data_IF_025083646082
#
_entry.id   IF_025083646082
#
_cell.length_a   1.000
_cell.length_b   1.000
_cell.length_c   1.000
_cell.angle_alpha   90.00
_cell.angle_beta   90.00
_cell.angle_gamma   90.00
#
_symmetry.space_group_name_H-M   'P 1'
#
loop_
_entity.id
_entity.type
_entity.pdbx_description
1 polymer ?
#
# COMPACT_ATOMS: atom_id res chain seq x y z
N UNK A 1 26.74 13.12 -86.15
CA UNK A 1 26.66 13.73 -84.80
C UNK A 1 25.05 13.44 -84.96
N UNK A 2 24.73 12.55 -83.72
CA UNK A 2 23.60 12.28 -83.53
C UNK A 2 23.28 12.16 -82.21
N UNK A 3 22.93 13.10 -81.28
CA UNK A 3 23.03 12.77 -79.72
C UNK A 3 21.34 11.76 -79.15
N UNK A 4 22.25 10.97 -78.66
CA UNK A 4 21.33 9.79 -77.79
C UNK A 4 20.92 9.80 -76.32
N UNK A 5 20.06 10.61 -75.84
CA UNK A 5 19.52 11.41 -74.46
C UNK A 5 18.71 9.82 -74.04
N UNK A 6 19.94 9.12 -72.61
CA UNK A 6 19.38 8.32 -71.89
C UNK A 6 19.23 8.87 -70.38
N UNK A 7 17.84 8.71 -70.00
CA UNK A 7 17.28 9.43 -68.49
C UNK A 7 18.03 8.66 -67.33
N UNK A 8 18.60 9.89 -66.26
CA UNK A 8 18.86 9.13 -65.22
C UNK A 8 17.44 8.48 -64.70
N UNK A 9 17.93 7.48 -63.96
CA UNK A 9 16.92 6.95 -62.69
C UNK A 9 17.94 7.03 -61.76
N UNK A 10 17.16 7.85 -60.44
CA UNK A 10 17.70 8.17 -59.06
C UNK A 10 16.91 6.80 -58.19
N UNK A 11 17.92 6.30 -57.79
CA UNK A 11 17.47 5.35 -56.72
C UNK A 11 17.33 6.01 -55.68
N UNK A 12 15.94 5.76 -54.97
CA UNK A 12 15.32 6.59 -53.61
C UNK A 12 15.86 5.41 -52.76
N UNK A 13 16.54 6.14 -51.96
CA UNK A 13 17.14 5.17 -50.56
C UNK A 13 16.33 5.35 -49.41
N UNK A 14 15.14 4.21 -49.57
CA UNK A 14 14.23 4.71 -48.03
C UNK A 14 14.94 4.01 -47.08
N UNK A 15 15.84 4.80 -46.21
CA UNK A 15 15.93 4.28 -44.84
C UNK A 15 14.85 4.12 -43.79
N UNK A 16 14.36 2.24 -43.97
CA UNK A 16 14.09 1.74 -42.69
C UNK A 16 14.14 2.09 -41.64
N UNK A 17 13.41 3.09 -41.05
CA UNK A 17 13.78 2.98 -38.94
C UNK A 17 13.29 1.92 -39.06
N UNK A 18 14.51 1.30 -37.71
CA UNK A 18 14.34 0.01 -37.45
C UNK A 18 13.22 0.16 -36.10
N UNK A 19 11.97 -0.11 -36.44
CA UNK A 19 10.79 -0.35 -35.46
C UNK A 19 11.78 -1.10 -34.41
N UNK A 20 12.01 -0.32 -32.89
CA UNK A 20 12.31 -0.82 -32.23
C UNK A 20 11.39 -1.83 -31.60
N UNK A 21 11.55 -3.15 -31.85
CA UNK A 21 10.15 -4.24 -31.49
C UNK A 21 10.30 -4.22 -29.94
N UNK A 22 9.16 -3.15 -29.61
CA UNK A 22 8.86 -3.02 -27.88
C UNK A 22 8.39 -5.24 -28.19
N UNK A 23 9.42 -4.91 -26.87
CA UNK A 23 9.32 -6.49 -26.28
C UNK A 23 8.14 -6.21 -25.79
N UNK A 24 7.11 -6.17 -26.04
CA UNK A 24 5.64 -7.09 -26.03
C UNK A 24 6.29 -8.40 -25.57
N UNK A 25 5.88 -8.81 -23.87
CA UNK A 25 6.29 -9.87 -23.71
C UNK A 25 4.68 -10.54 -23.85
N UNK A 26 4.07 -11.04 -24.89
CA UNK A 26 2.80 -11.60 -24.67
C UNK A 26 3.14 -13.00 -24.47
N UNK A 27 3.21 -13.03 -23.12
CA UNK A 27 3.43 -13.96 -22.07
C UNK A 27 2.26 -14.32 -22.92
N UNK A 28 1.40 -15.47 -23.56
CA UNK A 28 0.55 -16.25 -24.21
C UNK A 28 0.87 -17.46 -22.55
N UNK A 29 0.42 -16.78 -21.91
CA UNK A 29 0.01 -17.06 -20.48
C UNK A 29 -1.55 -18.40 -20.25
N UNK A 30 -1.13 -19.68 -21.38
CA UNK A 30 -2.01 -20.95 -21.59
C UNK A 30 -1.86 -21.35 -20.66
N UNK A 31 -1.68 -21.07 -19.05
CA UNK A 31 -1.33 -22.21 -17.96
C UNK A 31 -2.99 -22.81 -17.98
N UNK A 32 -2.92 -24.11 -17.67
CA UNK A 32 -3.94 -24.81 -17.56
C UNK A 32 -4.01 -24.71 -16.35
N UNK A 33 -5.40 -24.56 -15.69
CA UNK A 33 -5.40 -24.37 -14.09
C UNK A 33 -6.48 -25.95 -13.90
N UNK A 34 -5.98 -26.97 -13.38
CA UNK A 34 -6.89 -28.02 -12.72
C UNK A 34 -7.20 -27.89 -11.86
N UNK A 35 -8.29 -28.57 -11.11
CA UNK A 35 -9.11 -28.51 -10.15
C UNK A 35 -9.80 -29.94 -9.42
N UNK A 36 -8.91 -30.88 -8.45
CA UNK A 36 -9.31 -31.94 -7.77
C UNK A 36 -10.42 -31.82 -7.26
N UNK A 37 -11.51 -32.24 -7.40
CA UNK A 37 -12.75 -32.02 -6.65
C UNK A 37 -12.59 -33.27 -5.20
N UNK A 38 -11.89 -34.14 -5.52
CA UNK A 38 -11.98 -35.29 -4.69
C UNK A 38 -10.91 -35.19 -4.16
N UNK A 39 -9.88 -33.87 -3.64
CA UNK A 39 -9.12 -33.49 -2.60
C UNK A 39 -9.72 -32.23 -1.89
N UNK A 40 -10.33 -32.37 -0.60
CA UNK A 40 -10.68 -30.87 -0.06
C UNK A 40 -9.76 -30.48 1.25
N UNK A 41 -8.95 -29.22 0.87
CA UNK A 41 -7.97 -28.89 1.88
C UNK A 41 -8.40 -28.05 2.88
N UNK A 42 -10.17 -28.77 3.45
CA UNK A 42 -10.71 -27.74 4.76
C UNK A 42 -11.81 -26.67 4.24
N UNK A 43 -12.05 -26.43 5.08
CA UNK A 43 -13.35 -25.16 5.02
C UNK A 43 -12.38 -23.29 4.68
N UNK A 44 -13.24 -22.99 3.87
CA UNK A 44 -12.52 -21.71 3.56
C UNK A 44 -12.50 -20.79 4.57
N UNK A 45 -11.12 -19.91 4.97
CA UNK A 45 -10.87 -19.49 6.23
C UNK A 45 -10.60 -17.95 5.69
N UNK A 46 -11.05 -17.61 4.13
CA UNK A 46 -10.61 -16.48 3.90
C UNK A 46 -9.13 -15.53 4.46
N UNK A 47 -8.41 -16.13 4.39
CA UNK A 47 -7.10 -15.69 5.26
C UNK A 47 -6.53 -14.64 4.20
N UNK A 48 -6.75 -14.24 3.54
CA UNK A 48 -6.28 -13.37 1.60
C UNK A 48 -7.60 -12.18 2.02
N UNK A 49 -8.80 -12.33 2.74
CA UNK A 49 -9.60 -11.22 2.50
C UNK A 49 -9.12 -10.03 4.01
N UNK A 50 -8.61 -9.35 3.19
CA UNK A 50 -8.30 -7.78 3.93
C UNK A 50 -7.61 -6.50 2.71
N UNK A 51 -8.14 -5.58 3.58
CA UNK A 51 -7.41 -4.81 2.73
C UNK A 51 -6.62 -3.65 3.63
N UNK A 52 -5.48 -3.39 2.91
CA UNK A 52 -4.38 -2.48 3.25
C UNK A 52 -4.60 -1.49 2.94
N UNK A 53 -4.66 0.14 3.63
CA UNK A 53 -5.47 1.15 3.41
C UNK A 53 -7.09 0.72 2.36
N UNK A 54 -7.98 2.04 2.16
CA UNK A 54 -8.99 1.77 1.82
C UNK A 54 -9.88 1.47 2.42
N UNK A 55 -10.27 1.88 3.68
CA UNK A 55 -11.20 1.65 4.21
C UNK A 55 -11.46 3.60 5.22
N UNK A 56 -12.10 3.89 4.17
CA UNK A 56 -12.28 5.65 4.47
C UNK A 56 -12.94 5.88 6.08
N UNK A 57 -12.21 6.95 6.44
CA UNK A 57 -11.88 7.64 8.06
C UNK A 57 -13.32 7.76 7.93
N UNK A 58 -14.37 8.88 7.17
CA UNK A 58 -15.78 8.88 7.24
C UNK A 58 -16.23 7.52 6.98
N UNK A 59 -17.07 6.86 7.93
CA UNK A 59 -18.56 5.91 8.26
C UNK A 59 -19.66 5.82 7.32
N UNK A 60 -19.43 4.87 6.52
CA UNK A 60 -20.90 4.36 5.67
C UNK A 60 -20.80 4.32 4.44
N UNK A 61 -19.10 5.07 3.76
CA UNK A 61 -19.10 5.28 2.53
C UNK A 61 -19.01 4.29 1.81
N UNK A 62 -18.70 3.09 2.23
CA UNK A 62 -18.90 1.76 1.67
C UNK A 62 -20.31 0.84 2.62
N UNK A 63 -20.88 0.88 1.11
CA UNK A 63 -22.23 -0.46 1.67
C UNK A 63 -21.36 -1.55 2.47
N UNK A 64 -23.01 -1.85 3.28
CA UNK A 64 -21.70 -2.70 4.44
C UNK A 64 -21.91 -4.23 4.18
N UNK A 65 -22.72 -4.68 2.73
CA UNK A 65 -21.61 -5.61 2.33
C UNK A 65 -21.10 -6.07 1.61
N UNK A 66 -20.23 -5.08 1.12
CA UNK A 66 -18.71 -5.30 0.57
C UNK A 66 -18.09 -5.72 2.02
N UNK A 67 -17.89 -5.15 3.25
CA UNK A 67 -17.24 -6.17 4.60
C UNK A 67 -17.93 -7.14 4.79
N UNK A 68 -19.05 -7.28 4.88
CA UNK A 68 -19.91 -8.58 5.47
C UNK A 68 -19.91 -10.16 4.95
N UNK A 69 -20.01 -9.61 3.25
CA UNK A 69 -20.11 -11.00 2.69
C UNK A 69 -18.85 -11.29 1.72
N UNK A 70 -17.59 -10.72 1.91
CA UNK A 70 -15.92 -10.91 1.18
C UNK A 70 -15.53 -12.18 2.28
N UNK A 71 -16.13 -12.48 3.60
CA UNK A 71 -15.10 -12.92 4.52
C UNK A 71 -14.56 -11.86 5.06
N UNK A 72 -14.30 -10.71 5.53
CA UNK A 72 -13.48 -9.89 5.50
C UNK A 72 -12.95 -10.37 6.81
N UNK A 73 -11.53 -10.04 6.83
CA UNK A 73 -10.69 -10.75 7.97
C UNK A 73 -9.79 -10.25 9.00
N UNK A 74 -9.18 -9.01 7.98
CA UNK A 74 -8.02 -8.23 7.71
C UNK A 74 -8.13 -6.71 7.43
N UNK A 75 -8.52 -5.65 8.85
CA UNK A 75 -7.76 -4.31 7.78
C UNK A 75 -6.16 -4.09 8.46
N UNK A 76 -5.36 -3.23 7.38
CA UNK A 76 -4.49 -2.79 7.92
C UNK A 76 -3.71 -1.61 7.44
N UNK A 77 -3.53 -0.68 8.55
CA UNK A 77 -3.16 0.54 7.83
C UNK A 77 -2.29 0.97 8.97
N UNK A 78 -2.05 2.70 8.81
CA UNK A 78 -1.34 3.30 9.83
C UNK A 78 -1.40 5.02 9.65
N UNK A 79 -2.08 5.07 8.97
CA UNK A 79 -2.08 6.72 7.70
C UNK A 79 -1.07 7.12 7.32
N UNK A 80 -0.35 6.42 6.28
CA UNK A 80 0.53 7.03 5.62
C UNK A 80 -0.18 7.80 4.52
N UNK A 81 1.09 8.54 4.35
CA UNK A 81 0.17 9.68 3.47
C UNK A 81 -1.44 10.66 3.79
N UNK A 82 -1.63 11.00 5.04
CA UNK A 82 -2.29 11.63 5.16
C UNK A 82 -2.25 13.09 5.01
N UNK A 83 -2.16 13.75 4.13
CA UNK A 83 -1.73 15.08 4.05
C UNK A 83 -1.97 16.18 5.35
N UNK A 84 -0.66 17.16 5.37
CA UNK A 84 -0.65 18.25 6.60
C UNK A 84 -1.98 18.88 6.61
N UNK A 85 -2.68 18.87 7.76
CA UNK A 85 -2.68 18.48 9.27
C UNK A 85 -2.30 16.74 9.56
N UNK A 86 -1.20 15.85 9.45
CA UNK A 86 -1.79 14.80 9.86
C UNK A 86 -0.64 13.74 8.92
N UNK A 87 0.88 14.12 8.83
CA UNK A 87 2.12 13.86 8.47
C UNK A 87 2.73 12.87 9.49
N UNK A 88 2.34 12.93 10.79
CA UNK A 88 2.69 11.71 11.65
C UNK A 88 3.61 11.92 13.02
N UNK A 89 4.82 11.55 13.00
CA UNK A 89 5.53 11.41 14.80
C UNK A 89 6.29 12.72 14.40
N UNK A 90 7.53 12.65 13.52
CA UNK A 90 8.39 13.38 12.87
C UNK A 90 8.19 14.66 12.74
N UNK A 91 7.14 14.98 11.90
CA UNK A 91 6.51 16.29 12.08
C UNK A 91 5.21 17.34 13.37
N UNK A 92 5.80 16.10 15.09
CA UNK A 92 4.89 16.56 15.79
C UNK A 92 3.90 16.37 16.31
N UNK A 93 3.86 16.47 17.55
CA UNK A 93 2.34 15.50 18.28
C UNK A 93 1.24 16.06 17.75
N UNK A 94 0.65 17.18 17.12
CA UNK A 94 -0.19 17.50 16.37
C UNK A 94 -0.67 16.85 14.81
N UNK A 95 0.35 16.83 14.38
CA UNK A 95 0.97 15.72 12.90
C UNK A 95 0.24 14.40 13.47
N UNK A 96 0.92 13.56 14.43
CA UNK A 96 1.17 12.44 14.87
C UNK A 96 -0.89 12.33 15.27
N UNK A 97 -1.41 13.13 15.59
CA UNK A 97 -2.68 12.83 16.25
C UNK A 97 -3.69 12.85 15.34
N UNK A 98 -3.73 13.60 14.25
CA UNK A 98 -4.53 13.55 13.28
C UNK A 98 -4.24 12.13 12.55
N UNK A 99 -3.03 12.12 12.36
CA UNK A 99 -2.59 10.55 11.19
C UNK A 99 -3.04 9.26 12.27
N UNK A 100 -3.09 9.27 14.05
CA UNK A 100 -3.56 8.31 14.83
C UNK A 100 -5.39 8.31 14.37
N UNK A 101 -5.93 9.30 14.63
CA UNK A 101 -7.09 9.46 14.27
C UNK A 101 -7.71 8.75 12.97
N UNK A 102 -7.21 9.29 11.81
CA UNK A 102 -7.17 8.25 10.64
C UNK A 102 -6.98 6.91 10.63
N UNK A 103 -6.15 5.96 11.40
CA UNK A 103 -5.76 4.62 11.50
C UNK A 103 -7.07 4.44 12.90
N UNK A 104 -7.04 4.93 13.61
CA UNK A 104 -8.43 4.52 14.42
C UNK A 104 -9.49 4.58 13.84
N UNK A 105 -9.87 5.59 13.10
CA UNK A 105 -10.95 5.17 12.73
C UNK A 105 -11.39 4.25 11.47
N UNK A 106 -9.93 3.54 10.94
CA UNK A 106 -9.99 2.57 10.06
C UNK A 106 -9.57 0.82 11.13
N UNK A 107 -9.50 0.87 12.32
CA UNK A 107 -9.17 -0.16 13.49
C UNK A 107 -10.98 -0.09 13.42
N UNK A 108 -11.91 0.83 13.81
CA UNK A 108 -12.94 1.17 14.11
C UNK A 108 -14.20 0.24 13.41
N UNK A 109 -13.97 0.88 12.19
CA UNK A 109 -14.61 -0.22 11.04
C UNK A 109 -14.31 -1.55 10.73
N UNK A 110 -13.35 -1.96 10.98
CA UNK A 110 -12.43 -3.62 10.83
C UNK A 110 -12.46 -3.44 11.99
N UNK A 111 -13.05 -3.65 13.16
CA UNK A 111 -13.64 -4.23 14.00
C UNK A 111 -15.11 -4.26 14.26
N UNK A 112 -15.91 -3.09 14.17
CA UNK A 112 -17.22 -3.50 13.64
C UNK A 112 -17.70 -4.65 12.53
N UNK A 113 -16.97 -5.12 11.31
CA UNK A 113 -17.20 -5.86 10.87
C UNK A 113 -16.60 -7.23 11.34
N UNK A 114 -16.02 -7.64 11.78
CA UNK A 114 -15.51 -9.04 13.33
C UNK A 114 -13.75 -9.41 12.47
N UNK A 115 -13.49 -8.53 11.70
CA UNK A 115 -11.64 -7.95 11.08
C UNK A 115 -11.25 -7.91 11.96
N UNK A 116 -9.75 -8.29 12.09
CA UNK A 116 -8.89 -8.27 12.95
C UNK A 116 -8.02 -7.03 12.24
N UNK A 117 -7.62 -6.13 13.21
CA UNK A 117 -6.69 -4.73 13.16
C UNK A 117 -5.14 -4.65 12.63
N UNK A 118 -4.46 -4.85 11.88
CA UNK A 118 -3.00 -4.50 12.12
C UNK A 118 -2.71 -3.05 11.90
N UNK A 119 -1.92 -2.45 13.02
CA UNK A 119 -1.68 -0.84 12.85
C UNK A 119 -0.38 -1.13 12.39
N UNK A 120 0.07 -0.07 11.70
CA UNK A 120 1.08 0.16 11.11
C UNK A 120 1.83 1.13 11.71
N UNK A 121 2.53 1.45 12.71
CA UNK A 121 3.26 2.13 13.95
C UNK A 121 4.55 2.56 12.53
N UNK A 122 4.92 2.09 11.59
CA UNK A 122 6.60 2.33 10.79
C UNK A 122 5.11 3.99 9.79
N UNK A 123 4.04 3.43 9.75
CA UNK A 123 3.59 4.67 8.98
C UNK A 123 3.18 5.94 9.76
N UNK A 124 2.88 5.68 11.27
CA UNK A 124 1.95 6.65 11.62
C UNK A 124 3.65 7.49 12.52
N UNK A 125 4.74 6.67 12.44
CA UNK A 125 6.04 7.37 12.37
C UNK A 125 5.85 8.80 11.37
N UNK A 126 5.66 8.46 10.18
CA UNK A 126 5.72 9.86 9.11
C UNK A 126 7.05 10.30 8.04
N UNK A 127 7.88 8.76 8.00
CA UNK A 127 9.02 8.40 7.22
C UNK A 127 8.48 7.90 5.77
N UNK A 128 7.29 8.28 5.32
CA UNK A 128 6.41 7.26 4.46
C UNK A 128 6.67 8.11 2.72
N UNK A 129 8.06 8.26 2.38
CA UNK A 129 8.40 8.96 1.24
C UNK A 129 8.06 10.72 0.64
N UNK A 130 7.23 10.94 1.87
CA UNK A 130 7.13 12.77 1.68
C UNK A 130 7.89 13.03 2.54
N UNK A 131 8.84 13.18 3.54
CA UNK A 131 9.68 13.79 4.31
C UNK A 131 10.67 14.08 3.29
N UNK A 132 11.28 14.84 4.11
CA UNK A 132 12.68 15.96 3.48
C UNK A 132 13.90 14.63 3.90
N UNK A 133 14.58 15.04 3.40
CA UNK A 133 16.21 14.46 3.47
C UNK A 133 16.92 14.81 4.72
N UNK A 134 16.15 15.24 5.55
CA UNK A 134 16.51 15.25 7.23
C UNK A 134 15.80 15.10 8.03
N UNK A 135 14.77 14.02 7.35
CA UNK A 135 13.77 13.20 8.16
C UNK A 135 14.75 11.87 9.51
N UNK A 136 14.28 12.18 10.66
CA UNK A 136 14.54 11.22 11.78
C UNK A 136 14.29 10.14 11.44
N UNK A 137 15.01 8.94 11.61
CA UNK A 137 14.35 7.84 11.53
C UNK A 137 14.34 7.26 12.92
N UNK A 138 13.90 5.95 13.31
CA UNK A 138 14.18 5.56 14.92
C UNK A 138 15.79 4.84 14.98
N UNK A 139 16.26 5.41 15.79
CA UNK A 139 17.77 4.77 16.46
C UNK A 139 19.04 5.67 15.56
N UNK A 140 18.49 6.31 15.23
CA UNK A 140 19.50 7.47 14.42
C UNK A 140 20.91 7.67 15.24
N UNK A 141 22.08 7.80 14.60
CA UNK A 141 22.89 8.08 15.78
C UNK A 141 23.33 7.17 17.32
N UNK A 142 22.86 6.43 16.82
CA UNK A 142 22.31 5.26 18.54
C UNK A 142 21.18 5.85 19.37
N UNK A 143 20.59 6.95 19.07
CA UNK A 143 19.59 7.65 19.61
C UNK A 143 18.42 7.23 19.55
N UNK A 144 17.91 6.35 20.44
CA UNK A 144 16.30 5.71 20.57
C UNK A 144 14.98 6.78 21.26
N UNK A 145 15.76 7.82 22.03
CA UNK A 145 14.89 8.77 22.93
C UNK A 145 13.54 8.90 22.25
N UNK A 146 13.57 9.26 20.81
CA UNK A 146 12.07 9.76 20.09
C UNK A 146 11.52 8.24 19.68
N UNK A 147 11.93 7.67 19.34
CA UNK A 147 11.08 6.15 18.93
C UNK A 147 10.93 5.75 20.42
N UNK A 148 11.26 5.79 21.83
CA UNK A 148 10.56 5.29 22.73
C UNK A 148 9.77 6.52 23.58
N UNK A 149 9.76 7.77 23.39
CA UNK A 149 8.75 8.77 23.42
C UNK A 149 7.56 8.44 22.85
N UNK A 150 7.48 7.93 21.01
CA UNK A 150 6.59 7.69 20.19
C UNK A 150 6.14 6.40 20.47
N UNK A 151 7.04 5.11 21.12
CA UNK A 151 6.08 4.26 22.19
C UNK A 151 4.96 4.45 22.99
N UNK A 152 5.58 4.86 23.74
CA UNK A 152 4.81 5.50 24.91
C UNK A 152 3.66 5.94 24.59
N UNK A 153 3.87 7.11 23.72
CA UNK A 153 2.56 7.74 23.01
C UNK A 153 1.27 6.97 22.49
N UNK A 154 1.94 6.03 21.52
CA UNK A 154 1.35 5.12 21.16
C UNK A 154 0.42 4.32 21.80
N UNK A 155 1.21 3.52 22.69
CA UNK A 155 0.66 3.02 23.45
C UNK A 155 -0.43 3.35 24.87
N UNK A 156 -0.08 4.62 24.84
CA UNK A 156 -0.80 5.47 25.37
C UNK A 156 -2.24 6.10 25.10
N UNK A 157 -2.60 6.24 23.54
CA UNK A 157 -3.43 6.37 22.57
C UNK A 157 -4.25 5.12 22.57
N UNK A 158 -3.49 4.09 22.20
CA UNK A 158 -4.12 2.54 22.25
C UNK A 158 -5.12 2.20 23.35
N UNK A 159 -4.24 2.86 24.40
CA UNK A 159 -5.13 1.89 26.13
C UNK A 159 -6.03 3.45 26.14
N UNK A 160 -6.16 4.50 25.96
CA UNK A 160 -6.92 5.34 25.89
C UNK A 160 -8.05 5.07 25.10
N UNK A 161 -7.96 5.12 24.06
CA UNK A 161 -8.93 5.07 23.20
C UNK A 161 -9.60 3.01 22.89
N UNK A 162 -9.12 1.85 24.28
CA UNK A 162 -9.59 1.01 24.22
C UNK A 162 -9.53 0.05 23.20
N UNK A 163 -8.59 0.36 21.93
CA UNK A 163 -8.43 -0.31 20.87
C UNK A 163 -7.13 -1.28 21.01
N UNK A 164 -7.73 -2.16 21.63
CA UNK A 164 -6.78 -3.55 21.83
C UNK A 164 -6.96 -5.24 21.20
N UNK A 165 -8.78 -4.96 21.18
CA UNK A 165 -9.57 -6.08 20.61
C UNK A 165 -8.73 -6.65 19.20
N UNK A 166 -8.73 -7.16 19.08
CA UNK A 166 -8.24 -7.71 17.62
C UNK A 166 -6.65 -6.68 16.83
N UNK A 167 -6.09 -6.40 17.78
CA UNK A 167 -5.23 -5.67 17.20
C UNK A 167 -4.02 -6.70 17.42
N UNK A 168 -3.42 -6.18 16.30
CA UNK A 168 -1.76 -7.05 15.80
C UNK A 168 -0.87 -5.69 15.69
N UNK A 169 0.01 -5.48 16.21
CA UNK A 169 1.42 -4.29 15.87
C UNK A 169 2.55 -4.46 14.81
N UNK A 170 2.27 -3.95 13.87
CA UNK A 170 3.24 -4.53 12.78
C UNK A 170 4.26 -2.90 13.06
N UNK A 171 5.46 -3.71 13.62
CA UNK A 171 6.94 -2.38 14.00
C UNK A 171 7.64 -2.40 12.50
N UNK A 172 7.39 -2.96 11.34
CA UNK A 172 8.42 -2.40 10.19
C UNK A 172 7.61 -3.24 8.62
N UNK A 173 7.73 -2.39 7.88
CA UNK A 173 7.18 -3.62 6.93
C UNK A 173 8.48 -4.03 5.96
N UNK A 174 8.42 -4.96 5.73
CA UNK A 174 9.57 -5.45 4.22
C UNK A 174 8.53 -5.91 3.54
N UNK A 175 7.92 -4.71 3.07
CA UNK A 175 7.29 -4.78 1.64
C UNK A 175 7.89 -4.67 0.40
N UNK A 176 9.17 -5.03 0.23
CA UNK A 176 9.57 -5.15 -0.83
C UNK A 176 10.77 -6.51 -0.69
#
# INVERSE_FOLDING_TARGET
MKYSVLSLFLAAVANGSTILQRHTKDVDALGTSTINLNNKTGTPAHVASGLLYGIPDTQGQIPTYFYSEMGFNYGRAGGAQVPSPGRGWIWGLSEYKVRFSSALSNYHSTRKYGGKFIFLIHDLWGADGTQNSSAAYPGDNGNWASWDAYLDQFISDIKKNSATDGLSIDIVSRLC
#
